data_IF_440119720186
#
_entry.id   IF_440119720186
#
_cell.length_a   1.000
_cell.length_b   1.000
_cell.length_c   1.000
_cell.angle_alpha   90.00
_cell.angle_beta   90.00
_cell.angle_gamma   90.00
#
_symmetry.space_group_name_H-M   'P 1'
#
loop_
_entity.id
_entity.type
_entity.pdbx_description
1 polymer ?
#
# COMPACT_ATOMS: atom_id res chain seq x y z
N UNK A 1 9.38 13.91 13.14
CA UNK A 1 10.51 13.42 11.35
C UNK A 1 9.48 12.73 10.79
N UNK A 2 8.68 12.71 9.77
CA UNK A 2 8.40 11.46 9.36
C UNK A 2 9.29 10.33 9.10
N UNK A 3 8.58 9.15 9.36
CA UNK A 3 9.58 8.01 8.75
C UNK A 3 8.39 6.83 8.14
N UNK A 4 8.91 6.92 6.75
CA UNK A 4 7.99 5.79 5.90
C UNK A 4 8.65 4.85 6.01
N UNK A 5 8.31 3.52 6.66
CA UNK A 5 9.02 1.65 6.17
C UNK A 5 8.32 1.17 5.09
N UNK A 6 8.86 0.88 4.24
CA UNK A 6 8.23 0.05 2.96
C UNK A 6 8.33 -1.18 3.18
N UNK A 7 7.61 -1.99 3.27
CA UNK A 7 7.88 -3.89 3.23
C UNK A 7 6.89 -4.43 2.04
N UNK A 8 6.81 -5.37 2.09
CA UNK A 8 6.18 -6.25 0.83
C UNK A 8 6.93 -7.36 0.27
N UNK A 9 6.22 -8.15 -0.25
CA UNK A 9 6.27 -9.06 -0.95
C UNK A 9 7.36 -8.85 -2.13
N UNK A 10 8.46 -9.48 -2.59
CA UNK A 10 9.09 -9.29 -3.84
C UNK A 10 8.40 -9.17 -5.20
N UNK A 11 8.44 -8.35 -6.25
CA UNK A 11 7.63 -8.11 -7.01
C UNK A 11 6.32 -7.07 -6.79
N UNK A 12 6.15 -6.93 -5.48
CA UNK A 12 4.78 -6.17 -5.13
C UNK A 12 4.97 -4.29 -5.51
N UNK A 13 6.41 -3.74 -5.59
CA UNK A 13 6.30 -2.94 -6.04
C UNK A 13 6.97 -1.73 -5.01
N UNK A 14 7.62 -2.36 -3.89
CA UNK A 14 8.72 -1.60 -3.20
C UNK A 14 9.51 -0.63 -3.82
N UNK A 15 10.33 -1.31 -4.69
CA UNK A 15 11.16 0.02 -5.55
C UNK A 15 10.56 1.18 -6.53
N UNK A 16 9.50 0.88 -6.81
CA UNK A 16 8.46 1.87 -6.82
C UNK A 16 7.87 3.13 -6.27
N UNK A 17 7.23 2.25 -5.40
CA UNK A 17 6.97 2.90 -4.20
C UNK A 17 7.84 4.22 -3.49
N UNK A 18 9.29 3.84 -3.14
CA UNK A 18 10.57 3.99 -2.52
C UNK A 18 10.70 5.32 -3.92
N UNK A 19 11.09 5.05 -4.98
CA UNK A 19 11.13 5.93 -6.15
C UNK A 19 10.43 7.40 -5.75
N UNK A 20 9.16 7.12 -5.96
CA UNK A 20 8.03 7.69 -5.59
C UNK A 20 8.32 8.79 -4.80
N UNK A 21 8.34 8.40 -3.31
CA UNK A 21 8.86 9.08 -1.90
C UNK A 21 9.96 9.92 -2.38
N UNK A 22 11.15 9.72 -2.68
CA UNK A 22 12.27 10.36 -3.15
C UNK A 22 11.88 11.18 -4.32
N UNK A 23 11.05 11.17 -5.20
CA UNK A 23 10.73 12.30 -5.87
C UNK A 23 9.59 13.48 -5.66
N UNK A 24 9.27 13.04 -4.33
CA UNK A 24 8.14 13.74 -2.78
C UNK A 24 9.38 14.32 -2.34
N UNK A 25 10.55 14.14 -2.28
CA UNK A 25 11.64 14.83 -1.36
C UNK A 25 11.48 14.67 -0.01
N UNK A 26 11.67 13.13 0.17
CA UNK A 26 12.05 11.94 1.42
C UNK A 26 13.49 11.49 1.05
N UNK A 27 14.31 11.69 2.21
CA UNK A 27 15.55 11.07 1.88
C UNK A 27 15.65 9.27 2.26
N UNK A 28 15.53 8.64 0.97
CA UNK A 28 15.33 7.62 0.61
C UNK A 28 16.73 6.34 0.66
N UNK A 29 15.90 5.00 1.42
CA UNK A 29 17.30 4.44 1.41
C UNK A 29 16.38 2.96 0.82
N UNK A 30 17.33 1.91 -0.09
CA UNK A 30 16.95 0.62 -0.19
C UNK A 30 17.48 -0.27 0.62
N UNK A 31 16.72 -1.33 1.14
CA UNK A 31 17.32 -2.71 1.68
C UNK A 31 17.82 -2.24 2.77
N UNK A 32 17.41 -1.51 4.17
CA UNK A 32 17.83 -1.67 5.23
C UNK A 32 17.92 -2.49 6.18
N UNK A 33 18.60 -2.63 6.81
CA UNK A 33 18.66 -3.94 8.02
C UNK A 33 17.89 -3.48 8.87
N UNK A 34 17.06 -4.56 9.28
CA UNK A 34 15.98 -3.65 10.79
C UNK A 34 16.72 -3.33 11.66
N UNK A 35 17.52 -3.77 12.15
CA UNK A 35 18.73 -3.46 13.01
C UNK A 35 19.52 -2.09 13.50
N UNK A 36 19.33 -1.57 11.84
CA UNK A 36 19.97 -0.18 11.67
C UNK A 36 18.98 0.99 11.40
N UNK A 37 17.99 0.47 12.23
CA UNK A 37 16.61 1.70 12.15
C UNK A 37 17.21 3.05 12.71
N UNK A 38 16.91 1.97 14.24
CA UNK A 38 17.42 3.24 15.57
C UNK A 38 18.37 4.06 14.89
N UNK A 39 19.72 3.88 14.21
CA UNK A 39 20.95 4.63 14.04
C UNK A 39 20.96 5.45 12.87
N UNK A 40 19.63 5.20 12.04
CA UNK A 40 19.50 5.65 10.60
C UNK A 40 18.46 7.36 11.46
N UNK A 41 17.61 6.63 11.74
CA UNK A 41 16.61 7.60 12.84
C UNK A 41 17.29 8.75 13.62
N UNK A 42 18.63 8.24 14.31
CA UNK A 42 19.73 9.23 15.05
C UNK A 42 19.81 9.65 13.72
N UNK A 43 20.63 9.56 12.69
CA UNK A 43 21.84 10.10 11.95
C UNK A 43 20.31 11.29 10.87
N UNK A 44 19.59 10.80 10.26
CA UNK A 44 18.45 11.97 9.83
C UNK A 44 17.43 13.23 10.87
N UNK A 45 17.60 12.42 12.53
CA UNK A 45 17.29 13.39 12.62
C UNK A 45 18.17 14.80 12.84
N UNK A 46 19.05 14.72 12.02
CA UNK A 46 20.22 16.08 12.30
C UNK A 46 19.59 16.91 11.58
N UNK A 47 20.60 18.60 11.71
CA UNK A 47 20.64 19.81 11.25
C UNK A 47 19.69 19.38 9.66
N UNK A 48 21.18 18.42 8.96
CA UNK A 48 21.98 18.64 7.92
C UNK A 48 20.47 18.24 6.92
N UNK A 49 19.46 17.09 7.48
CA UNK A 49 18.50 16.21 6.54
C UNK A 49 17.31 17.36 6.92
N UNK A 50 17.04 18.55 7.55
CA UNK A 50 15.96 19.36 7.44
C UNK A 50 15.15 19.87 5.99
N UNK A 51 15.94 19.56 5.60
CA UNK A 51 15.61 20.30 3.89
C UNK A 51 14.80 19.03 3.35
N UNK A 52 15.00 17.39 3.77
CA UNK A 52 14.22 16.46 3.19
C UNK A 52 12.45 16.55 3.73
N UNK A 53 11.32 16.01 3.10
CA UNK A 53 10.23 15.83 3.84
C UNK A 53 9.96 14.98 5.04
N UNK A 54 10.88 13.96 4.65
CA UNK A 54 11.31 12.76 5.79
C UNK A 54 12.16 12.18 5.28
N UNK A 55 12.34 10.69 5.65
CA UNK A 55 12.97 9.38 5.67
C UNK A 55 11.96 8.12 5.18
N UNK A 56 12.42 7.50 3.99
CA UNK A 56 11.77 6.32 3.53
C UNK A 56 12.66 5.18 3.60
N UNK A 57 12.22 4.43 4.10
CA UNK A 57 13.40 2.98 4.23
C UNK A 57 12.64 1.79 3.59
N UNK A 58 13.26 1.03 2.68
CA UNK A 58 12.52 -0.30 2.24
C UNK A 58 13.17 -1.22 3.42
N UNK A 59 12.52 -2.18 3.91
CA UNK A 59 13.12 -3.55 4.49
C UNK A 59 12.41 -4.64 3.67
N UNK A 60 13.28 -5.36 3.65
CA UNK A 60 12.28 -7.23 2.89
C UNK A 60 12.95 -8.30 3.41
N UNK A 61 12.60 -9.18 2.69
CA UNK A 61 13.42 -10.59 3.29
C UNK A 61 14.34 -11.28 3.13
N UNK A 62 15.43 -10.19 2.50
CA UNK A 62 16.89 -10.33 2.79
C UNK A 62 17.38 -9.94 3.79
N UNK A 63 16.93 -9.41 4.76
CA UNK A 63 16.72 -9.03 6.43
C UNK A 63 16.91 -10.39 6.91
N UNK A 64 17.58 -10.79 8.06
CA UNK A 64 17.94 -11.78 8.70
C UNK A 64 16.08 -12.01 9.91
N UNK A 65 15.69 -13.41 9.44
CA UNK A 65 14.72 -13.61 10.48
C UNK A 65 15.01 -13.09 11.78
N UNK A 66 15.66 -13.37 12.43
CA UNK A 66 15.84 -13.14 14.04
C UNK A 66 15.93 -11.44 14.15
N UNK A 67 16.11 -10.88 13.01
CA UNK A 67 16.22 -9.49 13.35
C UNK A 67 14.81 -8.56 12.82
N UNK A 68 14.27 -9.38 11.90
CA UNK A 68 13.06 -9.44 11.35
C UNK A 68 11.59 -9.33 12.71
N UNK A 69 11.59 -10.12 13.37
CA UNK A 69 11.13 -10.54 14.83
C UNK A 69 11.25 -9.60 15.88
N UNK A 70 12.23 -8.84 15.60
CA UNK A 70 12.69 -7.97 16.63
C UNK A 70 11.47 -6.22 16.30
N UNK A 71 11.24 -6.48 15.07
CA UNK A 71 10.83 -5.04 14.33
C UNK A 71 9.96 -4.04 15.08
N UNK A 72 8.82 -4.96 15.75
CA UNK A 72 7.81 -4.34 16.61
C UNK A 72 8.54 -3.48 18.15
N UNK A 73 9.43 -4.41 18.44
CA UNK A 73 9.96 -4.11 19.92
C UNK A 73 10.99 -2.79 19.42
N UNK A 74 11.71 -2.72 18.10
CA UNK A 74 12.69 -1.44 17.04
C UNK A 74 11.31 -0.38 17.31
N UNK A 75 10.48 -0.70 16.50
CA UNK A 75 9.03 0.69 16.49
C UNK A 75 8.46 1.12 17.14
N UNK A 76 9.05 0.34 18.68
CA UNK A 76 7.95 1.16 20.42
C UNK A 76 9.28 1.54 20.88
N UNK A 77 10.91 1.51 20.51
CA UNK A 77 11.99 2.06 20.82
C UNK A 77 12.26 3.32 20.53
N UNK A 78 11.15 3.92 19.21
CA UNK A 78 11.69 4.90 18.10
C UNK A 78 11.27 5.93 19.27
N UNK A 79 11.97 7.41 19.43
CA UNK A 79 11.68 8.54 19.85
C UNK A 79 10.15 8.92 19.68
N UNK A 80 9.58 9.43 20.72
CA UNK A 80 8.44 10.40 20.53
C UNK A 80 8.12 11.20 18.81
N UNK A 81 9.59 12.15 18.79
CA UNK A 81 9.35 13.10 17.67
C UNK A 81 9.52 12.47 16.10
N UNK A 82 8.87 10.92 15.92
CA UNK A 82 9.46 10.56 14.99
C UNK A 82 7.88 9.96 14.75
N UNK A 83 7.86 10.32 13.78
CA UNK A 83 6.25 9.92 12.92
C UNK A 83 6.20 8.37 12.31
N UNK A 84 6.50 7.26 12.79
CA UNK A 84 6.61 6.58 11.73
C UNK A 84 5.15 5.54 10.97
N UNK A 85 5.45 5.71 9.83
CA UNK A 85 4.67 4.92 9.30
C UNK A 85 4.63 3.65 8.59
N UNK A 86 4.41 2.30 8.26
CA UNK A 86 4.12 1.18 7.94
C UNK A 86 3.78 1.32 6.63
N UNK A 87 4.21 1.37 5.47
CA UNK A 87 3.63 0.80 4.40
C UNK A 87 3.77 -0.62 3.82
N UNK A 88 2.61 -1.26 3.83
CA UNK A 88 3.21 -3.09 3.60
C UNK A 88 2.75 -3.28 2.23
N UNK A 89 3.18 -3.57 0.87
CA UNK A 89 3.00 -3.75 -0.53
C UNK A 89 2.95 -5.15 -0.85
N UNK A 90 1.47 -5.47 -1.16
CA UNK A 90 1.37 -7.08 -1.35
C UNK A 90 0.86 -7.22 -2.95
N UNK A 91 0.82 -8.41 -3.38
CA UNK A 91 0.10 -8.98 -4.32
C UNK A 91 -0.21 -10.10 -4.71
N UNK A 92 -1.00 -10.70 -5.73
CA UNK A 92 -1.58 -12.06 -5.89
C UNK A 92 -0.27 -13.01 -6.09
N UNK A 93 -0.36 -14.16 -5.75
CA UNK A 93 0.91 -15.23 -6.33
C UNK A 93 1.00 -15.29 -7.71
N UNK A 94 0.00 -15.46 -8.35
CA UNK A 94 0.23 -15.28 -10.05
C UNK A 94 0.80 -14.36 -10.88
N UNK A 95 0.37 -13.22 -9.94
CA UNK A 95 0.93 -11.63 -10.58
C UNK A 95 2.27 -11.77 -10.35
N UNK A 96 2.89 -12.21 -9.05
CA UNK A 96 4.18 -11.80 -8.59
C UNK A 96 4.73 -12.59 -9.63
N UNK A 97 4.35 -14.15 -9.55
CA UNK A 97 5.42 -15.16 -10.82
C UNK A 97 5.43 -14.29 -11.93
N UNK A 98 3.96 -13.90 -12.62
CA UNK A 98 4.15 -13.20 -14.05
C UNK A 98 5.41 -12.19 -14.09
N UNK A 99 5.09 -11.36 -12.88
CA UNK A 99 6.50 -9.62 -13.12
C UNK A 99 7.68 -10.45 -12.86
N UNK A 100 7.89 -11.98 -12.33
CA UNK A 100 9.19 -12.54 -12.15
C UNK A 100 9.65 -12.79 -13.03
N UNK A 101 8.92 -13.09 -13.98
CA UNK A 101 8.98 -13.79 -15.59
C UNK A 101 8.99 -13.30 -16.70
N UNK A 102 8.66 -11.66 -16.30
CA UNK A 102 8.75 -10.20 -17.05
C UNK A 102 10.06 -9.93 -17.23
N UNK A 103 10.27 -9.50 -15.72
CA UNK A 103 11.74 -9.24 -15.21
C UNK A 103 13.20 -9.94 -15.34
N UNK A 104 12.70 -11.29 -15.43
CA UNK A 104 13.91 -12.13 -15.21
C UNK A 104 15.22 -11.94 -14.11
N UNK A 105 14.59 -11.17 -13.08
CA UNK A 105 15.33 -11.09 -11.59
C UNK A 105 14.95 -12.54 -10.96
N UNK A 106 16.20 -12.74 -10.36
CA UNK A 106 16.17 -14.04 -9.20
C UNK A 106 15.47 -13.74 -7.69
N UNK A 107 14.38 -14.47 -7.71
CA UNK A 107 13.61 -14.13 -6.13
C UNK A 107 14.93 -13.74 -4.89
N UNK A 108 15.06 -12.97 -3.86
CA UNK A 108 15.81 -13.31 -2.94
C UNK A 108 16.04 -14.44 -2.36
N UNK A 109 14.67 -15.18 -2.32
CA UNK A 109 15.07 -16.39 -1.24
C UNK A 109 15.12 -18.24 -1.80
N UNK A 110 14.72 -17.66 -3.63
CA UNK A 110 14.84 -18.71 -4.64
C UNK A 110 16.56 -19.43 -4.75
N UNK A 111 16.50 -20.05 -4.60
CA UNK A 111 17.91 -21.55 -4.86
C UNK A 111 18.02 -22.43 -6.08
N UNK A 112 19.03 -23.21 -5.81
CA UNK A 112 18.76 -24.70 -6.40
C UNK A 112 18.01 -25.57 -6.11
N UNK A 113 17.93 -25.28 -4.67
CA UNK A 113 16.82 -26.32 -3.98
C UNK A 113 15.10 -25.66 -3.95
N UNK A 114 14.95 -24.23 -4.33
CA UNK A 114 13.44 -23.48 -4.07
C UNK A 114 13.16 -22.89 -4.87
N UNK A 115 12.27 -23.51 -5.79
CA UNK A 115 11.34 -22.88 -6.42
C UNK A 115 10.38 -21.77 -6.39
N UNK A 116 10.39 -20.95 -7.40
CA UNK A 116 9.81 -19.62 -7.04
C UNK A 116 8.71 -19.77 -6.10
N UNK A 117 7.80 -20.52 -6.90
CA UNK A 117 6.37 -20.18 -6.19
C UNK A 117 6.55 -20.69 -4.70
N UNK A 118 7.15 -21.82 -4.32
CA UNK A 118 7.64 -21.92 -2.83
C UNK A 118 8.25 -20.84 -2.05
N UNK A 119 9.26 -20.27 -2.63
CA UNK A 119 10.41 -18.96 -2.36
C UNK A 119 8.85 -18.01 -2.19
N UNK A 120 8.10 -17.66 -2.70
CA UNK A 120 7.08 -16.38 -3.45
C UNK A 120 6.30 -16.84 -1.31
N UNK A 121 5.97 -18.15 -1.32
CA UNK A 121 5.09 -18.32 -0.18
C UNK A 121 5.39 -18.46 0.93
N UNK A 122 7.20 -18.31 1.55
CA UNK A 122 8.34 -18.85 2.32
C UNK A 122 8.29 -17.03 2.96
N UNK A 123 8.47 -16.67 1.99
CA UNK A 123 8.68 -15.07 1.96
C UNK A 123 7.75 -14.22 2.33
N UNK A 124 6.13 -14.62 2.67
CA UNK A 124 4.81 -13.89 3.15
C UNK A 124 4.83 -14.85 4.64
N UNK A 125 5.57 -15.68 4.52
CA UNK A 125 5.53 -16.26 6.42
C UNK A 125 6.55 -15.03 7.26
N UNK A 126 7.39 -14.81 6.49
CA UNK A 126 8.76 -14.21 6.86
C UNK A 126 8.63 -12.76 7.00
N UNK A 127 7.83 -12.56 6.38
CA UNK A 127 7.24 -10.84 6.26
C UNK A 127 6.12 -10.29 6.92
N UNK A 128 5.49 -11.64 7.87
CA UNK A 128 4.12 -11.64 8.41
C UNK A 128 4.33 -10.58 9.99
N UNK A 129 5.46 -10.19 10.26
CA UNK A 129 5.64 -9.20 11.75
C UNK A 129 5.54 -7.92 11.14
N UNK A 130 6.11 -7.67 9.77
CA UNK A 130 6.14 -6.42 9.55
C UNK A 130 4.68 -6.03 8.59
N UNK A 131 3.61 -7.27 8.18
CA UNK A 131 2.08 -6.92 7.14
C UNK A 131 1.89 -6.83 8.57
N UNK A 132 1.20 -7.40 9.99
CA UNK A 132 1.18 -7.21 11.17
C UNK A 132 1.08 -5.53 11.84
N UNK A 133 2.31 -5.23 11.39
CA UNK A 133 2.46 -3.51 11.83
C UNK A 133 2.55 -2.53 10.55
N UNK A 134 1.95 -3.06 9.82
CA UNK A 134 1.83 -2.03 8.76
C UNK A 134 0.22 -1.00 8.95
N UNK A 135 0.27 0.07 9.04
CA UNK A 135 -0.27 1.34 9.12
C UNK A 135 -1.19 1.03 7.60
N UNK A 136 -0.74 0.50 6.83
CA UNK A 136 -1.00 0.97 5.33
C UNK A 136 -1.30 -0.36 4.55
N UNK A 137 -1.71 -1.28 3.85
CA UNK A 137 -1.46 -2.27 3.21
C UNK A 137 -2.62 -1.70 2.11
N UNK A 138 -1.19 -2.22 0.67
CA UNK A 138 -1.64 -2.09 -0.35
C UNK A 138 -1.69 -3.55 -1.43
N UNK A 139 -2.87 -4.03 -2.09
CA UNK A 139 -2.74 -4.74 -2.97
C UNK A 139 -2.35 -4.20 -4.55
N UNK A 140 -1.53 -4.35 -4.80
CA UNK A 140 -1.07 -3.98 -6.20
C UNK A 140 -1.05 -4.93 -7.70
N UNK A 141 -2.23 -5.77 -7.08
CA UNK A 141 -2.40 -7.19 -7.91
C UNK A 141 -2.74 -6.53 -9.39
N UNK A 142 -3.79 -5.71 -9.32
CA UNK A 142 -4.43 -5.07 -10.11
C UNK A 142 -3.92 -3.65 -10.97
N UNK A 143 -3.06 -2.87 -10.04
CA UNK A 143 -2.26 -1.72 -10.46
C UNK A 143 -1.10 -1.56 -11.67
N UNK A 144 -1.59 -0.71 -12.32
CA UNK A 144 -0.42 -0.08 -12.91
C UNK A 144 0.87 0.65 -12.19
N UNK A 145 2.21 0.78 -12.74
CA UNK A 145 2.83 1.32 -12.13
C UNK A 145 2.53 3.14 -11.62
N UNK A 146 1.91 3.47 -12.53
CA UNK A 146 1.27 4.98 -12.24
C UNK A 146 -0.19 4.80 -11.09
N UNK A 147 -0.29 4.12 -11.22
CA UNK A 147 -2.04 4.17 -10.25
C UNK A 147 -1.00 3.97 -8.47
N UNK A 148 -0.18 2.96 -8.75
CA UNK A 148 0.70 2.61 -7.77
C UNK A 148 1.22 3.84 -7.26
N UNK A 149 2.24 4.96 -8.14
CA UNK A 149 2.90 6.15 -7.45
C UNK A 149 2.09 7.07 -6.93
N UNK A 150 0.40 7.38 -7.83
CA UNK A 150 -0.62 8.12 -7.42
C UNK A 150 -1.54 7.96 -5.86
N UNK A 151 -1.48 6.51 -5.58
CA UNK A 151 -1.55 5.65 -4.41
C UNK A 151 -0.74 6.37 -3.52
N UNK A 152 0.71 6.10 -3.70
CA UNK A 152 1.63 6.45 -2.49
C UNK A 152 1.54 7.75 -2.38
N UNK A 153 1.34 9.08 -3.23
CA UNK A 153 1.71 9.95 -3.50
C UNK A 153 0.16 10.84 -2.35
N UNK A 154 -0.90 10.16 -2.90
CA UNK A 154 -2.21 10.46 -2.11
C UNK A 154 -1.87 9.76 -0.64
N UNK A 155 -1.54 8.25 -0.05
CA UNK A 155 -2.06 8.45 1.04
C UNK A 155 -0.79 8.49 2.30
N UNK A 156 0.26 8.77 1.61
CA UNK A 156 1.68 9.04 2.17
C UNK A 156 1.92 10.50 2.15
N UNK A 157 2.00 10.86 1.17
CA UNK A 157 2.78 12.71 1.05
C UNK A 157 1.37 13.48 1.46
N UNK A 158 0.49 13.52 1.17
CA UNK A 158 -0.86 14.11 1.54
C UNK A 158 -1.94 14.21 2.92
N UNK A 159 -1.16 13.03 3.51
CA UNK A 159 -1.93 12.91 4.97
C UNK A 159 -1.37 13.63 6.01
N UNK A 160 -1.73 14.84 6.79
CA UNK A 160 -1.07 15.29 7.71
C UNK A 160 -1.25 14.44 8.90
N UNK A 161 -0.20 14.20 9.94
CA UNK A 161 0.02 13.61 11.12
C UNK A 161 -1.07 13.86 11.93
N UNK A 162 -1.77 12.78 12.73
CA UNK A 162 -2.88 12.28 13.35
C UNK A 162 -4.18 12.56 12.88
N UNK A 163 -4.45 12.70 11.55
CA UNK A 163 -6.15 12.67 10.86
C UNK A 163 -6.06 11.48 10.47
N UNK A 164 -7.59 11.00 10.81
CA UNK A 164 -7.78 9.65 9.97
C UNK A 164 -8.15 10.20 8.81
N UNK A 165 -7.32 9.10 7.79
CA UNK A 165 -7.59 8.71 6.38
C UNK A 165 -8.50 8.17 5.60
N UNK A 166 -9.72 8.77 5.18
CA UNK A 166 -10.38 7.92 4.39
C UNK A 166 -10.40 7.58 2.79
N UNK A 167 -10.22 6.73 2.86
CA UNK A 167 -10.23 6.26 1.00
C UNK A 167 -11.23 5.33 0.87
N UNK A 168 -12.02 6.55 -0.08
CA UNK A 168 -13.14 5.72 -0.98
C UNK A 168 -13.10 5.30 -2.26
N UNK A 169 -13.48 3.88 -2.46
CA UNK A 169 -13.03 3.62 -3.79
C UNK A 169 -14.07 2.39 -4.20
N UNK A 170 -14.18 3.66 -5.87
CA UNK A 170 -15.40 2.29 -6.49
C UNK A 170 -14.66 1.08 -7.04
N UNK A 171 -14.97 -0.19 -6.65
CA UNK A 171 -15.08 -1.11 -7.89
C UNK A 171 -16.02 -1.76 -8.44
N UNK A 172 -15.78 -3.14 -9.37
CA UNK A 172 -16.52 -3.50 -10.13
C UNK A 172 -16.34 -5.11 -9.67
N UNK A 173 -17.34 -5.84 -9.05
CA UNK A 173 -17.40 -7.09 -8.66
C UNK A 173 -16.50 -8.09 -9.63
N UNK A 174 -16.71 -8.20 -11.01
CA UNK A 174 -16.28 -8.73 -11.89
C UNK A 174 -14.66 -8.65 -11.95
N UNK A 175 -14.15 -7.81 -11.41
CA UNK A 175 -12.36 -7.62 -11.29
C UNK A 175 -12.06 -8.11 -9.80
N UNK A 176 -13.61 -8.64 -9.01
CA UNK A 176 -13.09 -9.21 -6.92
C UNK A 176 -13.37 -7.89 -6.05
N UNK A 177 -13.51 -8.34 -5.24
CA UNK A 177 -13.12 -7.60 -4.28
C UNK A 177 -11.90 -6.88 -3.75
N UNK A 178 -11.47 -5.78 -3.54
CA UNK A 178 -10.04 -5.11 -3.53
C UNK A 178 -9.89 -5.80 -1.71
N UNK A 179 -8.58 -6.77 -2.26
CA UNK A 179 -8.08 -7.15 -0.78
C UNK A 179 -7.80 -6.08 0.55
N UNK A 180 -7.47 -4.85 -0.53
CA UNK A 180 -6.73 -3.91 0.85
C UNK A 180 -7.99 -2.75 1.24
N UNK A 181 -9.31 -3.31 1.36
CA UNK A 181 -10.73 -2.89 1.68
C UNK A 181 -10.74 -3.43 3.33
N UNK A 182 -11.11 -1.92 4.17
CA UNK A 182 -11.49 -2.21 5.52
C UNK A 182 -12.86 -2.52 5.34
N UNK A 183 -13.71 -1.92 4.95
CA UNK A 183 -15.04 -2.03 4.47
C UNK A 183 -15.20 -1.90 3.04
N UNK A 184 -16.25 -3.36 2.85
CA UNK A 184 -17.09 -3.19 1.49
C UNK A 184 -18.57 -3.00 1.43
N UNK A 185 -19.06 -2.11 1.19
CA UNK A 185 -20.74 -1.78 0.82
C UNK A 185 -21.14 -2.43 -0.69
N UNK A 186 -22.32 -2.83 -0.89
CA UNK A 186 -22.46 -3.69 -1.98
C UNK A 186 -23.75 -2.54 -2.22
N UNK A 187 -23.23 -1.65 -3.63
CA UNK A 187 -24.25 -0.78 -4.16
C UNK A 187 -25.23 -1.83 -5.25
N UNK A 188 -25.15 -2.54 -5.35
CA UNK A 188 -25.98 -3.43 -6.44
C UNK A 188 -27.25 -3.25 -6.28
N UNK A 189 -27.54 -3.18 -5.36
CA UNK A 189 -29.01 -2.98 -4.67
C UNK A 189 -29.70 -1.59 -5.58
N UNK A 190 -29.34 -0.39 -5.66
CA UNK A 190 -29.53 0.56 -6.32
C UNK A 190 -29.79 0.21 -7.89
N UNK A 191 -30.92 1.08 -7.95
CA UNK A 191 -31.05 1.34 -9.43
C UNK A 191 -30.27 1.55 -10.44
N UNK A 192 -29.77 0.86 -11.48
CA UNK A 192 -29.02 0.41 -12.79
C UNK A 192 -29.29 1.95 -13.37
N UNK A 193 -28.30 3.03 -12.94
CA UNK A 193 -28.72 4.40 -14.33
C UNK A 193 -27.97 3.94 -15.84
N UNK A 194 -27.53 2.60 -15.55
CA UNK A 194 -27.58 1.82 -17.56
C UNK A 194 -29.05 1.81 -17.96
N UNK A 195 -29.45 1.25 -17.46
CA UNK A 195 -30.82 0.73 -17.88
C UNK A 195 -31.86 1.72 -18.28
N UNK A 196 -31.36 3.44 -18.24
CA UNK A 196 -32.23 4.31 -18.41
C UNK A 196 -31.75 4.93 -20.17
N UNK A 197 -32.31 4.97 -20.93
CA UNK A 197 -31.73 5.03 -22.28
C UNK A 197 -30.75 6.55 -22.43
N UNK A 198 -31.12 7.82 -21.59
CA UNK A 198 -30.36 9.34 -21.27
C UNK A 198 -29.48 8.82 -20.59
N UNK A 199 -29.36 8.17 -19.43
CA UNK A 199 -27.79 7.72 -19.06
C UNK A 199 -27.13 6.88 -19.24
N UNK A 200 -27.19 6.17 -20.17
CA UNK A 200 -26.73 4.62 -20.62
C UNK A 200 -24.97 4.70 -20.90
N UNK A 201 -25.19 6.06 -21.45
CA UNK A 201 -23.46 6.69 -21.97
C UNK A 201 -22.72 7.38 -20.94
N UNK A 202 -23.14 7.41 -20.04
CA UNK A 202 -22.93 8.76 -18.72
C UNK A 202 -22.55 7.87 -17.60
N UNK A 203 -21.49 8.10 -16.72
CA UNK A 203 -20.99 7.71 -15.74
C UNK A 203 -20.88 8.25 -14.29
N UNK A 204 -20.73 7.96 -13.25
CA UNK A 204 -20.85 8.47 -11.95
C UNK A 204 -20.44 10.27 -11.73
N UNK A 205 -19.88 10.64 -12.41
CA UNK A 205 -19.11 11.91 -12.11
C UNK A 205 -20.35 12.70 -13.54
N UNK A 206 -21.21 12.41 -13.96
CA UNK A 206 -21.94 13.44 -14.58
C UNK A 206 -23.32 13.57 -13.54
N UNK A 207 -23.79 15.12 -13.47
CA UNK A 207 -24.48 15.40 -12.70
C UNK A 207 -25.75 14.83 -12.86
N UNK A 208 -26.42 14.40 -14.15
CA UNK A 208 -27.86 13.79 -14.10
C UNK A 208 -27.88 12.11 -13.56
N UNK A 209 -26.67 11.40 -13.09
CA UNK A 209 -26.42 10.29 -12.75
C UNK A 209 -26.49 10.22 -11.40
N UNK A 210 -25.84 11.63 -10.56
CA UNK A 210 -26.18 11.63 -9.32
C UNK A 210 -27.90 12.36 -8.76
N UNK A 211 -28.65 12.91 -9.82
CA UNK A 211 -29.45 13.46 -9.28
C UNK A 211 -30.38 11.78 -9.18
N UNK A 212 -30.60 11.34 -10.07
CA UNK A 212 -31.01 9.49 -10.77
C UNK A 212 -30.88 9.06 -9.82
N UNK A 213 -29.66 8.76 -9.39
CA UNK A 213 -29.41 8.04 -7.89
C UNK A 213 -30.63 8.76 -6.76
N UNK A 214 -29.90 9.89 -6.38
CA UNK A 214 -30.59 10.81 -5.26
C UNK A 214 -32.12 10.68 -5.14
N UNK A 215 -32.60 10.52 -6.16
CA UNK A 215 -34.21 10.41 -6.22
C UNK A 215 -34.91 9.00 -5.60
N UNK A 216 -33.82 7.96 -5.79
CA UNK A 216 -34.44 7.06 -5.32
C UNK A 216 -34.22 6.82 -3.69
N UNK A 217 -35.53 6.24 -3.21
CA UNK A 217 -35.52 5.98 -1.79
C UNK A 217 -34.71 5.43 -0.68
N UNK A 218 -34.03 3.75 -1.45
CA UNK A 218 -33.29 2.81 -1.47
C UNK A 218 -31.66 3.90 -0.87
N UNK A 219 -31.39 4.88 -1.93
CA UNK A 219 -30.06 5.32 -1.72
C UNK A 219 -29.61 6.25 -0.23
N UNK A 220 -31.12 6.81 0.35
CA UNK A 220 -31.12 7.58 1.74
C UNK A 220 -31.12 6.47 2.52
N UNK A 221 -31.58 5.09 2.16
CA UNK A 221 -31.58 3.99 3.10
C UNK A 221 -30.10 3.06 3.17
N UNK A 222 -29.51 3.12 2.45
CA UNK A 222 -28.33 2.94 2.14
C UNK A 222 -27.08 3.66 2.83
N UNK A 223 -27.03 4.80 2.67
CA UNK A 223 -26.68 6.23 3.31
C UNK A 223 -26.64 6.15 4.46
N UNK A 224 -27.99 5.82 5.16
CA UNK A 224 -27.94 5.26 7.06
C UNK A 224 -27.92 3.90 7.42
N UNK A 225 -27.40 3.14 6.21
CA UNK A 225 -26.61 1.91 6.76
C UNK A 225 -24.82 2.24 6.83
N UNK A 226 -24.28 3.05 6.27
CA UNK A 226 -22.71 3.34 6.17
C UNK A 226 -22.50 4.51 7.19
#
# INVERSE_FOLDING_TARGET
MELVIISGRSGSGKSTALHQLEDEGYYCIDNLPVSLLPSLVAEVSREEFRHFQGAAVCIDARNAWKDLAKFNDILEALPDSVNSRVLFLDADNATLIKRFSETRRRHPLSGDALPLAEAIDQERDLLEVLAGAASLVLDTSQMTIYELRDAIKQRLVGATAGEMSILIQSFGFKRGVPSDADLVFDVRMLPNPHWIKALRMKNGLDEEVGEFLESQPTTDDLFADI
#
